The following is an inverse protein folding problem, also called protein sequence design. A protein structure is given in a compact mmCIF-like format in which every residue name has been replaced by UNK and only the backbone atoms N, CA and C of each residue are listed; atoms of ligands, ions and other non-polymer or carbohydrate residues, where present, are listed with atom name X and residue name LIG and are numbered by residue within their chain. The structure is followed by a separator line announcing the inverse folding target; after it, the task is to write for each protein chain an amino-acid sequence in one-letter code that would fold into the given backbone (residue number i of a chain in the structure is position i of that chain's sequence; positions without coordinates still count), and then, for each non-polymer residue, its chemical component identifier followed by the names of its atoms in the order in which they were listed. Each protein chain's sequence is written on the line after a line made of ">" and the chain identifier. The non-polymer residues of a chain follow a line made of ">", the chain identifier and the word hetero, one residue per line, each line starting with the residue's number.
data_IF_820604396910
#
_entry.id   IF_820604396910
#
_cell.length_a   1.000
_cell.length_b   1.000
_cell.length_c   1.000
_cell.angle_alpha   90.00
_cell.angle_beta   90.00
_cell.angle_gamma   90.00
#
_symmetry.space_group_name_H-M   'P 1'
#
loop_
_entity.id
_entity.type
_entity.pdbx_description
1 polymer ?
#
# COMPACT_ATOMS: atom_id res chain seq x y z
N UNK A 1 17.65 13.19 -13.07
CA UNK A 1 16.95 12.47 -12.50
C UNK A 1 15.54 13.15 -11.91
N UNK A 2 14.35 13.40 -12.03
CA UNK A 2 13.22 13.75 -10.78
C UNK A 2 13.36 12.62 -9.65
N UNK A 3 12.88 12.65 -8.59
CA UNK A 3 12.42 11.84 -7.51
C UNK A 3 11.65 10.54 -7.89
N UNK A 4 10.64 10.92 -8.93
CA UNK A 4 9.70 9.85 -9.76
C UNK A 4 10.72 9.05 -10.27
N UNK A 5 11.54 9.61 -11.27
CA UNK A 5 12.19 8.67 -12.28
C UNK A 5 13.14 7.81 -11.49
N UNK A 6 13.70 7.92 -10.23
CA UNK A 6 14.14 7.46 -9.15
C UNK A 6 13.24 6.32 -8.68
N UNK A 7 12.09 6.43 -8.50
CA UNK A 7 11.15 5.37 -7.86
C UNK A 7 10.82 4.71 -8.92
N UNK A 8 10.23 4.74 -9.79
CA UNK A 8 10.36 4.27 -11.50
C UNK A 8 11.16 3.42 -11.77
N UNK A 9 12.35 3.38 -11.56
CA UNK A 9 13.78 2.96 -11.96
C UNK A 9 14.14 1.65 -10.48
N UNK A 10 14.06 2.26 -9.45
CA UNK A 10 13.76 1.22 -8.99
C UNK A 10 12.78 -0.02 -8.54
N UNK A 11 11.49 0.18 -8.94
CA UNK A 11 10.49 -0.66 -8.92
C UNK A 11 11.10 -1.64 -10.62
N UNK A 12 11.36 -0.98 -11.29
CA UNK A 12 11.70 -1.89 -12.39
C UNK A 12 12.71 -2.57 -12.36
N UNK A 13 13.66 -2.22 -11.05
CA UNK A 13 14.73 -3.45 -10.92
C UNK A 13 14.31 -4.78 -10.21
N UNK A 14 14.54 -5.76 -11.04
CA UNK A 14 14.32 -7.28 -10.54
C UNK A 14 14.98 -7.95 -9.66
N UNK A 15 15.34 -7.22 -8.78
CA UNK A 15 16.27 -7.23 -7.53
C UNK A 15 14.67 -6.54 -6.33
N UNK A 16 13.56 -5.88 -6.78
CA UNK A 16 13.26 -5.53 -5.42
C UNK A 16 12.40 -6.72 -5.27
N UNK A 17 11.99 -6.71 -3.59
CA UNK A 17 11.37 -7.62 -3.00
C UNK A 17 9.82 -7.27 -3.48
N UNK A 18 9.63 -8.40 -4.63
CA UNK A 18 8.06 -8.33 -4.98
C UNK A 18 7.35 -9.20 -3.86
N UNK A 19 7.90 -9.94 -2.65
CA UNK A 19 7.15 -10.28 -1.85
C UNK A 19 6.85 -9.62 -0.80
N UNK A 20 7.30 -8.38 -0.85
CA UNK A 20 7.08 -7.12 0.39
C UNK A 20 5.87 -6.53 -0.61
N UNK A 21 5.18 -6.28 0.66
CA UNK A 21 3.55 -5.63 0.25
C UNK A 21 4.30 -3.98 0.16
N UNK A 22 4.31 -3.31 -1.32
CA UNK A 22 4.95 -2.19 -1.09
C UNK A 22 3.77 -1.39 -1.89
N UNK A 23 3.18 0.04 -1.17
CA UNK A 23 2.34 0.65 -1.70
C UNK A 23 2.99 2.43 -2.49
N UNK A 24 2.78 2.94 -3.49
CA UNK A 24 3.04 3.89 -4.04
C UNK A 24 2.47 5.25 -3.27
N UNK A 25 2.63 5.55 -1.87
CA UNK A 25 1.70 6.67 -1.32
C UNK A 25 1.82 7.71 -1.57
N UNK A 26 2.99 8.60 -2.41
CA UNK A 26 2.91 9.65 -3.34
C UNK A 26 3.51 9.45 -5.24
N UNK A 27 3.62 10.41 -5.64
CA UNK A 27 4.58 9.97 -6.89
C UNK A 27 5.75 9.65 -6.66
N UNK A 28 6.59 9.93 -5.57
CA UNK A 28 8.29 9.70 -5.77
C UNK A 28 8.30 8.91 -4.24
N UNK A 29 7.22 8.75 -3.62
CA UNK A 29 7.15 8.04 -2.25
C UNK A 29 6.24 6.21 -2.38
N UNK A 30 7.28 5.50 -1.48
CA UNK A 30 7.19 3.98 -1.25
C UNK A 30 6.62 4.16 -0.18
N UNK A 31 5.47 3.06 0.41
CA UNK A 31 5.62 3.00 1.88
C UNK A 31 5.76 1.09 2.08
N UNK A 32 6.54 0.35 2.34
CA UNK A 32 7.06 -0.88 2.21
C UNK A 32 6.69 -1.77 3.70
N UNK A 33 5.81 -3.06 3.83
CA UNK A 33 5.70 -3.24 4.89
C UNK A 33 6.81 -4.62 4.92
N UNK A 34 7.59 -4.56 5.89
CA UNK A 34 8.70 -5.49 5.83
C UNK A 34 10.27 -5.31 5.80
N UNK A 35 11.38 -5.67 6.06
CA UNK A 35 12.46 -5.08 5.99
C UNK A 35 12.71 -4.96 4.81
N UNK A 36 13.32 -3.64 4.74
CA UNK A 36 13.54 -3.18 3.21
C UNK A 36 15.40 -3.18 2.72
N UNK A 37 15.82 -3.93 2.01
CA UNK A 37 17.40 -3.91 1.92
C UNK A 37 18.09 -2.73 1.57
N UNK A 38 18.44 -1.68 2.41
CA UNK A 38 18.85 -0.36 2.00
C UNK A 38 20.26 -0.39 0.92
N UNK A 39 20.70 -1.22 1.73
CA UNK A 39 22.01 -1.35 0.37
C UNK A 39 21.74 -1.55 -0.97
N UNK A 40 20.54 -2.36 -1.22
CA UNK A 40 19.92 -2.58 -2.59
C UNK A 40 19.62 -1.40 -3.00
N UNK A 41 18.31 -0.87 -2.45
CA UNK A 41 17.74 0.51 -2.77
C UNK A 41 18.73 2.06 -2.78
N UNK A 42 19.94 1.83 -2.20
CA UNK A 42 21.26 2.70 -2.29
C UNK A 42 21.55 2.54 -3.42
N UNK A 43 22.05 1.52 -3.78
CA UNK A 43 22.39 0.82 -4.91
C UNK A 43 22.08 1.37 -6.26
N UNK A 44 20.48 1.36 -6.46
CA UNK A 44 19.57 1.85 -7.77
C UNK A 44 19.52 3.50 -7.59
N UNK A 45 19.25 4.26 -6.31
CA UNK A 45 19.34 5.63 -5.96
C UNK A 45 20.19 5.65 -4.64
N UNK A 46 21.53 6.53 -5.21
CA UNK A 46 22.24 6.89 -4.01
C UNK A 46 21.50 7.74 -3.23
N UNK A 47 20.93 8.47 -3.29
CA UNK A 47 20.03 10.09 -3.20
C UNK A 47 18.90 9.38 -2.57
N UNK A 48 18.50 8.09 -2.51
CA UNK A 48 16.86 7.71 -1.70
C UNK A 48 16.92 7.88 -0.55
N UNK A 49 16.01 8.55 0.38
CA UNK A 49 15.48 8.57 1.95
C UNK A 49 15.05 7.37 2.41
N UNK A 50 15.85 6.54 3.11
CA UNK A 50 15.10 5.25 3.58
C UNK A 50 14.82 5.23 5.44
N UNK A 51 13.64 5.13 5.87
CA UNK A 51 13.60 6.02 7.23
C UNK A 51 12.55 4.77 7.65
N UNK A 52 12.31 4.26 8.93
CA UNK A 52 11.49 3.65 9.75
C UNK A 52 10.04 4.49 9.59
N UNK A 53 8.94 3.92 9.54
CA UNK A 53 8.14 4.36 9.13
C UNK A 53 6.71 4.26 10.09
N UNK A 54 6.31 4.89 10.80
CA UNK A 54 5.14 4.21 12.26
C UNK A 54 3.70 4.69 12.10
N UNK A 55 3.72 5.75 11.58
CA UNK A 55 2.45 6.54 11.29
C UNK A 55 1.40 5.79 9.96
N UNK A 56 1.33 4.49 9.97
CA UNK A 56 0.56 3.93 8.89
C UNK A 56 0.85 2.49 9.70
N UNK A 57 -0.55 2.23 10.06
CA UNK A 57 -1.70 0.76 10.02
C UNK A 57 -1.80 0.15 8.67
N UNK A 58 -1.44 -2.01 8.85
CA UNK A 58 -1.90 -2.18 7.58
C UNK A 58 -2.46 -3.44 8.01
N UNK A 59 -3.53 -4.06 7.12
CA UNK A 59 -3.89 -5.27 8.16
C UNK A 59 -4.30 -5.49 6.66
N UNK A 60 -4.10 -6.95 5.98
CA UNK A 60 -4.39 -8.15 5.44
C UNK A 60 -5.33 -8.54 5.31
N UNK A 61 -6.08 -8.73 4.63
CA UNK A 61 -7.88 -9.39 4.25
C UNK A 61 -7.04 -10.30 2.71
N UNK A 62 -7.93 -11.81 2.97
CA UNK A 62 -8.09 -12.62 2.10
C UNK A 62 -9.24 -11.23 1.26
N UNK A 63 -9.52 -11.84 -0.35
CA UNK A 63 -10.30 -11.06 -1.49
C UNK A 63 -11.50 -11.13 -1.05
N UNK A 64 -12.37 -12.34 -0.11
CA UNK A 64 -13.63 -12.65 -0.12
C UNK A 64 -13.77 -11.33 1.80
N UNK A 65 -12.92 -11.49 2.16
CA UNK A 65 -12.91 -10.78 3.18
C UNK A 65 -13.26 -9.21 3.34
N UNK A 66 -12.29 -8.61 2.08
CA UNK A 66 -11.91 -7.33 2.05
C UNK A 66 -13.19 -7.04 0.81
N UNK A 67 -13.77 -7.95 0.00
CA UNK A 67 -14.73 -7.63 -0.94
C UNK A 67 -16.18 -7.25 -0.16
N UNK A 68 -16.16 -8.31 1.24
CA UNK A 68 -17.23 -7.99 2.41
C UNK A 68 -17.50 -6.92 2.79
N UNK A 69 -16.29 -6.34 3.38
CA UNK A 69 -15.61 -4.96 3.89
C UNK A 69 -16.03 -3.96 3.34
N UNK A 70 -15.67 -3.85 1.89
CA UNK A 70 -15.90 -3.01 0.80
C UNK A 70 -17.49 -2.71 0.25
N UNK A 71 -18.10 -3.55 0.54
CA UNK A 71 -19.82 -3.92 0.19
C UNK A 71 -20.52 -3.03 0.84
N UNK A 72 -20.15 -3.29 2.32
CA UNK A 72 -20.75 -2.86 3.46
C UNK A 72 -20.15 -1.52 4.59
N UNK A 73 -19.49 -0.69 3.72
CA UNK A 73 -18.50 0.30 4.13
C UNK A 73 -18.16 1.23 3.13
N UNK A 74 -18.12 1.34 1.90
CA UNK A 74 -17.35 1.79 0.97
C UNK A 74 -18.91 2.51 -0.19
N UNK A 75 -18.29 3.66 -0.60
CA UNK A 75 -19.22 4.46 -1.38
C UNK A 75 -18.88 4.66 -3.28
N UNK A 76 -17.39 4.17 -2.99
CA UNK A 76 -16.80 4.17 -4.07
C UNK A 76 -16.72 2.59 -4.77
N UNK A 77 -16.54 2.63 -6.03
CA UNK A 77 -16.44 1.88 -6.67
C UNK A 77 -15.04 1.06 -7.05
N UNK A 78 -14.71 0.08 -6.55
CA UNK A 78 -13.24 -0.81 -6.30
C UNK A 78 -12.81 -1.05 -7.84
N UNK A 79 -11.57 -1.16 -7.78
CA UNK A 79 -11.09 -1.58 -9.19
C UNK A 79 -11.88 -3.51 -9.59
N UNK A 80 -11.90 -3.29 -10.66
CA UNK A 80 -12.12 -4.75 -11.35
C UNK A 80 -11.00 -5.74 -11.30
N UNK A 81 -11.00 -6.81 -11.14
CA UNK A 81 -9.93 -8.05 -10.51
C UNK A 81 -9.00 -8.25 -11.55
N UNK A 82 -9.63 -7.81 -12.73
CA UNK A 82 -8.73 -7.99 -14.60
C UNK A 82 -7.43 -6.94 -14.46
N UNK A 83 -7.40 -6.02 -13.39
CA UNK A 83 -6.59 -4.47 -12.97
C UNK A 83 -5.83 -4.96 -11.99
N UNK A 84 -5.86 -6.11 -11.16
CA UNK A 84 -4.81 -6.37 -10.40
C UNK A 84 -3.53 -6.94 -10.62
N UNK A 85 -2.28 -6.73 -9.94
CA UNK A 85 -2.11 -5.69 -9.25
C UNK A 85 -2.51 -4.24 -9.07
N UNK A 86 -3.35 -3.85 -8.43
CA UNK A 86 -3.09 -2.06 -8.54
C UNK A 86 -3.80 -1.33 -7.15
N UNK A 87 -3.63 -0.47 -6.93
CA UNK A 87 -3.43 0.24 -5.83
C UNK A 87 -5.53 1.44 -5.79
N UNK A 88 -5.79 1.19 -4.95
CA UNK A 88 -6.57 2.61 -5.06
C UNK A 88 -7.15 3.05 -3.51
N UNK A 89 -7.66 4.42 -3.71
CA UNK A 89 -8.04 5.26 -2.37
C UNK A 89 -9.47 5.79 -2.34
N UNK A 90 -9.96 5.87 -0.66
CA UNK A 90 -11.04 6.35 -0.79
C UNK A 90 -12.00 5.95 0.66
N UNK A 91 -12.57 6.36 0.93
CA UNK A 91 -12.73 6.57 2.41
C UNK A 91 -14.20 4.60 2.65
N UNK A 92 -13.28 4.31 3.77
CA UNK A 92 -13.85 2.78 3.97
C UNK A 92 -14.29 3.47 5.19
N UNK A 93 -15.44 3.21 5.30
CA UNK A 93 -16.53 3.22 6.96
C UNK A 93 -16.17 4.87 7.02
N UNK A 94 -16.20 5.73 5.96
CA UNK A 94 -15.92 6.78 6.81
C UNK A 94 -14.23 7.19 6.80
N UNK A 95 -13.39 6.72 7.22
CA UNK A 95 -11.95 6.75 7.45
C UNK A 95 -11.06 6.83 5.91
N UNK A 96 -10.16 7.54 5.48
CA UNK A 96 -9.60 7.67 4.08
C UNK A 96 -8.40 6.02 4.74
N UNK A 97 -8.32 5.70 3.74
CA UNK A 97 -7.87 4.19 3.60
C UNK A 97 -7.54 4.19 1.69
N UNK A 98 -6.19 3.32 1.75
CA UNK A 98 -5.62 2.97 0.62
C UNK A 98 -5.24 1.76 0.59
N UNK A 99 -5.37 1.19 -0.34
CA UNK A 99 -5.99 -0.32 -0.88
C UNK A 99 -4.94 -0.55 -1.94
N UNK A 100 -4.17 -1.92 -1.40
CA UNK A 100 -3.86 -2.25 -2.40
C UNK A 100 -4.03 -3.88 -2.49
N UNK A 101 -4.81 -4.05 -3.49
CA UNK A 101 -5.41 -4.98 -4.47
C UNK A 101 -4.42 -6.01 -5.37
N UNK A 102 -4.17 -7.38 -5.01
CA UNK A 102 -3.97 -8.29 -5.34
C UNK A 102 -4.76 -9.66 -5.34
N UNK A 103 -4.34 -11.10 -6.20
CA UNK A 103 -4.94 -12.07 -6.39
C UNK A 103 -5.04 -12.92 -5.33
N UNK A 104 -4.20 -13.16 -4.19
CA UNK A 104 -4.17 -13.43 -2.64
C UNK A 104 -4.41 -12.71 -1.47
N UNK A 105 -4.61 -11.57 -1.43
CA UNK A 105 -4.71 -10.73 -0.24
C UNK A 105 -4.94 -9.19 -0.85
N UNK A 106 -5.48 -8.68 -0.45
CA UNK A 106 -5.55 -7.40 -0.38
C UNK A 106 -4.90 -6.22 1.17
N UNK A 107 -4.47 -5.22 1.02
CA UNK A 107 -3.48 -4.90 1.72
C UNK A 107 -4.48 -3.19 2.13
N UNK A 108 -4.99 -3.15 3.37
CA UNK A 108 -5.57 -1.89 3.74
C UNK A 108 -5.03 -1.36 4.64
N UNK A 109 -4.39 -0.11 4.61
CA UNK A 109 -3.48 0.74 5.03
C UNK A 109 -4.18 2.17 5.64
N UNK A 110 -4.24 2.58 6.84
CA UNK A 110 -5.18 3.49 7.43
C UNK A 110 -3.43 4.43 8.01
N UNK A 111 -4.13 5.71 8.46
CA UNK A 111 -2.89 6.26 9.37
C UNK A 111 -3.04 5.50 10.72
N UNK A 112 -2.01 5.99 11.59
CA UNK A 112 -2.22 5.40 13.14
C UNK A 112 -3.14 5.78 13.67
N UNK A 113 -3.39 7.22 14.03
CA UNK A 113 -4.29 7.73 14.61
C UNK A 113 -5.92 7.43 14.24
N UNK A 114 -5.99 6.79 13.02
CA UNK A 114 -7.42 6.26 12.81
C UNK A 114 -7.83 4.64 13.10
N UNK A 115 -6.41 4.20 13.56
CA UNK A 115 -6.93 2.83 13.39
C UNK A 115 -7.90 2.06 14.62
N UNK A 116 -7.85 3.07 15.62
CA UNK A 116 -9.02 2.54 16.33
C UNK A 116 -10.36 2.92 16.21
N UNK A 117 -10.49 4.52 15.49
CA UNK A 117 -11.80 4.21 14.51
C UNK A 117 -11.98 2.83 13.25
N UNK A 118 -10.89 2.95 12.44
CA UNK A 118 -10.90 1.88 11.56
C UNK A 118 -11.61 0.45 12.58
N UNK A 119 -11.08 0.17 13.13
CA UNK A 119 -11.11 -1.12 13.80
C UNK A 119 -12.95 -1.45 14.19
N UNK A 120 -13.34 -0.12 14.90
CA UNK A 120 -14.69 -0.20 15.95
C UNK A 120 -15.64 0.11 14.44
N UNK A 121 -15.41 0.41 12.99
CA UNK A 121 -16.86 0.84 12.20
C UNK A 121 -16.48 -0.73 11.43
N UNK A 122 -15.24 -1.35 11.72
CA UNK A 122 -15.32 -2.28 10.08
C UNK A 122 -14.88 -3.60 10.84
N UNK A 123 -14.70 -4.07 11.84
CA UNK A 123 -14.84 -5.49 13.15
C UNK A 123 -15.61 -5.44 14.02
#
# INVERSE_FOLDING_TARGET
>A
MSTQEGVESLLADARWPTSQKTIRFAFDELLTFGELDQGFVKSCDPYAIVVEETSFFAVSLSPEEGSRLLESHCEWEPPAEESFPTQAQGAVAGVPTKILFSSDSWLFVVQSPYVKEFEERVF
#
